data_IF_239301902190
#
_entry.id   IF_239301902190
#
_cell.length_a   1.000
_cell.length_b   1.000
_cell.length_c   1.000
_cell.angle_alpha   90.00
_cell.angle_beta   90.00
_cell.angle_gamma   90.00
#
_symmetry.space_group_name_H-M   'P 1'
#
loop_
_entity.id
_entity.type
_entity.pdbx_description
1 polymer ?
#
# COMPACT_ATOMS: atom_id res chain seq x y z
N UNK A 1 -7.36 37.82 95.85
CA UNK A 1 -6.77 36.07 96.49
C UNK A 1 -7.20 35.10 95.17
N UNK A 2 -6.26 34.45 94.97
CA UNK A 2 -6.41 33.34 93.82
C UNK A 2 -6.84 32.43 94.45
N UNK A 3 -7.93 32.06 94.34
CA UNK A 3 -9.09 31.02 94.45
C UNK A 3 -8.73 29.73 94.03
N UNK A 4 -7.54 29.04 93.67
CA UNK A 4 -7.76 28.31 92.67
C UNK A 4 -8.92 27.05 93.10
N UNK A 5 -10.04 27.54 92.73
CA UNK A 5 -11.57 27.06 92.89
C UNK A 5 -11.43 25.61 91.60
N UNK A 6 -12.33 24.89 92.02
CA UNK A 6 -12.71 23.58 90.95
C UNK A 6 -13.05 24.26 89.56
N UNK A 7 -13.83 25.56 89.93
CA UNK A 7 -14.01 26.25 88.69
C UNK A 7 -13.06 26.41 87.65
N UNK A 8 -11.94 26.92 88.21
CA UNK A 8 -10.77 27.13 87.14
C UNK A 8 -10.49 25.81 86.39
N UNK A 9 -10.47 24.44 87.11
CA UNK A 9 -10.01 23.73 86.34
C UNK A 9 -10.70 23.14 85.53
N UNK A 10 -12.45 23.45 85.76
CA UNK A 10 -13.43 23.16 84.78
C UNK A 10 -13.49 24.01 83.40
N UNK A 11 -13.02 25.38 83.87
CA UNK A 11 -12.85 26.52 82.97
C UNK A 11 -11.89 25.82 81.78
N UNK A 12 -10.31 25.49 82.23
CA UNK A 12 -9.34 24.63 81.55
C UNK A 12 -9.87 23.39 80.57
N UNK A 13 -10.69 22.60 81.47
CA UNK A 13 -11.14 21.29 80.72
C UNK A 13 -12.52 21.67 79.75
N UNK A 14 -13.13 23.04 79.31
CA UNK A 14 -14.26 23.67 78.79
C UNK A 14 -13.21 24.15 77.20
N UNK A 15 -12.27 24.93 77.77
CA UNK A 15 -11.29 25.49 76.55
C UNK A 15 -9.91 24.43 75.66
N UNK A 16 -10.07 22.88 76.75
CA UNK A 16 -9.33 22.15 76.06
C UNK A 16 -10.30 21.10 75.25
N UNK A 17 -11.58 20.77 75.60
CA UNK A 17 -12.62 20.43 74.55
C UNK A 17 -13.19 21.11 73.77
N UNK A 18 -13.35 22.41 73.57
CA UNK A 18 -13.49 23.40 72.56
C UNK A 18 -12.02 23.29 71.28
N UNK A 19 -10.81 23.44 72.02
CA UNK A 19 -9.93 23.12 71.24
C UNK A 19 -9.41 21.89 70.23
N UNK A 20 -10.48 20.77 71.16
CA UNK A 20 -10.68 19.44 70.21
C UNK A 20 -11.50 19.29 69.77
N UNK A 21 -12.56 19.95 69.63
CA UNK A 21 -13.68 20.27 68.76
C UNK A 21 -13.38 21.08 67.47
N UNK A 22 -12.64 21.93 67.64
CA UNK A 22 -12.49 22.71 66.44
C UNK A 22 -10.88 22.00 65.48
N UNK A 23 -10.19 21.29 66.41
CA UNK A 23 -9.47 21.24 65.66
C UNK A 23 -10.04 19.84 65.05
N UNK A 24 -10.97 19.23 65.66
CA UNK A 24 -11.79 18.07 64.78
C UNK A 24 -12.48 18.52 63.34
N UNK A 25 -13.28 19.72 63.59
CA UNK A 25 -14.04 20.49 62.69
C UNK A 25 -13.26 21.28 61.99
N UNK A 26 -12.19 21.88 62.08
CA UNK A 26 -12.04 22.84 61.21
C UNK A 26 -10.19 22.45 60.87
N UNK A 27 -9.34 22.15 61.75
CA UNK A 27 -7.82 21.82 60.98
C UNK A 27 -7.83 20.46 60.22
N UNK A 28 -8.47 19.66 60.38
CA UNK A 28 -8.25 18.79 59.59
C UNK A 28 -9.57 18.63 58.50
N UNK A 29 -10.61 19.17 58.24
CA UNK A 29 -10.94 19.30 56.55
C UNK A 29 -10.44 20.11 55.94
N UNK A 30 -9.98 21.19 56.61
CA UNK A 30 -9.17 22.61 56.16
C UNK A 30 -7.75 21.50 55.71
N UNK A 31 -7.20 21.04 56.04
CA UNK A 31 -5.45 20.25 55.51
C UNK A 31 -6.43 19.03 54.60
N UNK A 32 -7.46 18.93 54.49
CA UNK A 32 -8.02 17.31 53.28
C UNK A 32 -8.28 18.39 51.96
N UNK A 33 -8.89 19.23 52.43
CA UNK A 33 -9.53 20.22 51.23
C UNK A 33 -8.15 20.98 50.56
N UNK A 34 -7.37 21.35 51.02
CA UNK A 34 -5.85 21.54 50.71
C UNK A 34 -5.05 20.44 49.40
N UNK A 35 -5.12 19.65 50.39
CA UNK A 35 -4.84 18.16 49.92
C UNK A 35 -4.90 17.57 48.59
N UNK A 36 -6.78 17.74 48.66
CA UNK A 36 -7.35 17.36 47.74
C UNK A 36 -7.03 18.64 46.57
N UNK A 37 -7.31 19.61 46.51
CA UNK A 37 -6.89 20.52 44.96
C UNK A 37 -5.58 20.57 44.93
N UNK A 38 -4.52 20.03 45.77
CA UNK A 38 -3.29 19.51 45.41
C UNK A 38 -3.33 18.15 44.37
N UNK A 39 -3.81 17.26 44.43
CA UNK A 39 -3.99 15.86 43.93
C UNK A 39 -4.99 16.19 42.66
N UNK A 40 -5.43 16.59 42.71
CA UNK A 40 -6.32 17.54 41.40
C UNK A 40 -5.93 17.99 40.70
N UNK A 41 -5.12 19.06 40.82
CA UNK A 41 -3.74 20.01 39.70
C UNK A 41 -3.14 18.95 39.42
N UNK A 42 -2.49 17.88 40.06
CA UNK A 42 -1.21 17.17 40.05
C UNK A 42 -1.66 16.04 38.46
N UNK A 43 -2.62 15.80 39.30
CA UNK A 43 -3.47 14.65 38.20
C UNK A 43 -4.01 15.33 36.83
N UNK A 44 -4.30 16.33 36.84
CA UNK A 44 -5.07 16.79 35.62
C UNK A 44 -3.64 16.95 34.70
N UNK A 45 -2.48 17.84 35.20
CA UNK A 45 -0.88 17.51 34.41
C UNK A 45 -0.57 16.47 34.21
N UNK A 46 -0.59 15.39 34.84
CA UNK A 46 -0.31 14.20 34.55
C UNK A 46 -1.36 13.55 33.28
N UNK A 47 -2.18 13.89 33.18
CA UNK A 47 -3.63 13.59 32.56
C UNK A 47 -3.24 14.62 30.88
N UNK A 48 -2.65 15.79 31.41
CA UNK A 48 -2.98 16.45 30.09
C UNK A 48 -1.36 16.07 29.50
N UNK A 49 -0.23 16.05 30.30
CA UNK A 49 1.09 15.47 29.88
C UNK A 49 1.00 13.65 28.99
N UNK A 50 0.20 13.17 29.84
CA UNK A 50 0.18 11.75 28.84
C UNK A 50 -0.83 11.77 27.85
N UNK A 51 -1.96 12.58 27.77
CA UNK A 51 -2.93 12.79 26.11
C UNK A 51 -1.94 13.26 25.33
N UNK A 52 -1.12 14.30 25.69
CA UNK A 52 0.15 15.16 24.72
C UNK A 52 0.49 14.03 24.13
N UNK A 53 1.67 13.39 24.86
CA UNK A 53 2.21 12.34 24.64
C UNK A 53 1.62 11.08 23.72
N UNK A 54 0.69 10.83 24.21
CA UNK A 54 -0.23 9.80 23.19
C UNK A 54 -0.78 10.19 21.70
N UNK A 55 -1.55 11.60 21.61
CA UNK A 55 -1.20 12.34 20.66
C UNK A 55 -0.22 12.43 19.86
N UNK A 56 0.88 12.57 19.98
CA UNK A 56 2.36 12.96 19.20
C UNK A 56 2.39 11.21 18.97
N UNK A 57 2.04 10.17 19.81
CA UNK A 57 2.67 9.11 19.33
C UNK A 57 1.96 8.74 18.45
N UNK A 58 0.37 9.18 18.33
CA UNK A 58 -0.52 8.92 17.08
C UNK A 58 -0.09 9.23 16.14
N UNK A 59 0.28 10.38 15.99
CA UNK A 59 0.45 10.94 14.83
C UNK A 59 1.86 11.01 14.08
N UNK A 60 3.07 10.41 15.18
CA UNK A 60 3.98 9.49 14.45
C UNK A 60 3.96 8.43 13.77
N UNK A 61 2.95 7.52 14.61
CA UNK A 61 2.83 6.72 13.65
C UNK A 61 1.66 6.46 12.67
N UNK A 62 0.49 7.68 12.80
CA UNK A 62 0.03 7.81 11.37
C UNK A 62 0.97 8.14 10.45
N UNK A 63 1.59 9.28 10.42
CA UNK A 63 2.89 9.93 10.06
C UNK A 63 3.55 8.22 8.96
N UNK A 64 4.31 8.13 9.61
CA UNK A 64 5.23 6.27 9.27
C UNK A 64 4.31 5.44 8.82
N UNK A 65 2.91 5.47 9.21
CA UNK A 65 1.72 4.35 8.20
C UNK A 65 1.87 4.72 7.05
N UNK A 66 1.56 6.24 6.75
CA UNK A 66 1.28 6.87 5.22
C UNK A 66 2.08 6.83 4.87
N UNK A 67 4.08 7.09 5.19
CA UNK A 67 4.85 7.04 4.49
C UNK A 67 5.39 5.70 3.73
N UNK A 68 4.25 4.68 4.64
CA UNK A 68 5.23 3.27 4.61
C UNK A 68 3.91 2.83 3.21
N UNK A 69 2.56 3.59 3.31
CA UNK A 69 1.82 3.26 2.29
C UNK A 69 2.06 3.89 0.78
N UNK A 70 2.82 4.95 1.21
CA UNK A 70 2.53 5.81 -0.20
C UNK A 70 4.07 4.90 -0.93
N UNK A 71 5.24 4.53 0.16
CA UNK A 71 6.12 3.63 -0.78
C UNK A 71 6.06 2.39 -0.81
N UNK A 72 4.94 1.77 -0.37
CA UNK A 72 4.33 0.03 -1.19
C UNK A 72 3.74 0.39 -2.23
N UNK A 73 2.97 1.58 -2.40
CA UNK A 73 1.96 2.32 -3.45
C UNK A 73 3.12 2.72 -4.80
N UNK A 74 3.98 3.09 -4.38
CA UNK A 74 5.31 3.32 -5.86
C UNK A 74 5.38 2.27 -5.83
N UNK A 75 6.20 1.13 -4.82
CA UNK A 75 6.82 -0.09 -5.19
C UNK A 75 5.80 -0.79 -6.36
N UNK A 76 4.95 -1.01 -5.93
CA UNK A 76 3.40 -1.82 -6.39
C UNK A 76 3.44 -1.31 -7.71
N UNK A 77 3.20 0.12 -7.87
CA UNK A 77 3.12 0.66 -9.29
C UNK A 77 4.20 0.56 -10.25
N UNK A 78 5.59 0.56 -9.72
CA UNK A 78 6.83 0.52 -10.56
C UNK A 78 6.86 -1.11 -11.51
N UNK A 79 6.44 -1.82 -10.06
CA UNK A 79 6.81 -3.70 -10.18
C UNK A 79 5.33 -3.46 -11.28
N UNK A 80 4.30 -3.30 -11.16
CA UNK A 80 3.32 -3.53 -12.18
C UNK A 80 3.64 -2.82 -13.42
N UNK A 81 4.59 -1.63 -14.17
CA UNK A 81 5.13 -1.16 -14.94
C UNK A 81 5.84 -2.04 -15.56
N UNK A 82 7.14 -2.59 -15.06
CA UNK A 82 8.24 -3.73 -15.20
C UNK A 82 7.53 -5.25 -15.70
N UNK A 83 6.45 -5.35 -14.94
CA UNK A 83 5.46 -6.33 -15.65
C UNK A 83 4.97 -5.86 -17.20
N UNK A 84 4.41 -5.26 -17.17
CA UNK A 84 4.13 -5.12 -18.32
C UNK A 84 4.80 -4.47 -19.19
N UNK A 85 6.34 -4.09 -19.16
CA UNK A 85 7.18 -3.44 -19.91
C UNK A 85 7.43 -5.36 -20.46
N UNK A 86 7.81 -6.30 -19.45
CA UNK A 86 8.46 -7.61 -19.87
C UNK A 86 7.03 -8.11 -20.57
N UNK A 87 5.94 -8.17 -20.43
CA UNK A 87 4.97 -8.96 -21.08
C UNK A 87 4.58 -8.06 -22.47
N UNK A 88 5.13 -6.74 -23.02
CA UNK A 88 4.72 -6.36 -23.88
C UNK A 88 6.06 -6.75 -24.87
N UNK A 89 7.18 -6.80 -24.57
CA UNK A 89 8.30 -6.68 -24.96
C UNK A 89 8.16 -8.45 -25.29
N UNK A 90 7.98 -9.68 -24.68
CA UNK A 90 7.62 -10.68 -24.58
C UNK A 90 6.66 -11.54 -25.93
N UNK A 91 5.39 -10.36 -26.12
CA UNK A 91 4.39 -10.68 -26.72
C UNK A 91 5.44 -10.20 -27.84
N UNK A 92 5.63 -8.56 -28.24
CA UNK A 92 6.24 -8.50 -29.66
C UNK A 92 7.37 -9.47 -30.12
N UNK A 93 8.20 -10.07 -29.36
CA UNK A 93 9.27 -11.20 -30.02
C UNK A 93 8.20 -12.58 -30.33
N UNK A 94 7.43 -12.84 -29.61
CA UNK A 94 6.13 -14.10 -30.17
C UNK A 94 5.71 -13.85 -31.45
N UNK A 95 4.93 -12.24 -31.58
CA UNK A 95 4.42 -11.92 -32.57
C UNK A 95 5.83 -11.44 -33.85
N UNK A 96 7.11 -10.80 -33.51
CA UNK A 96 7.84 -11.27 -34.47
C UNK A 96 8.50 -12.57 -35.10
N UNK A 97 8.40 -13.76 -34.02
CA UNK A 97 8.74 -14.79 -34.17
C UNK A 97 7.58 -15.73 -35.15
N UNK A 98 6.40 -15.42 -35.04
CA UNK A 98 5.27 -15.72 -36.22
C UNK A 98 5.15 -15.03 -37.22
N UNK A 99 5.46 -14.04 -37.19
CA UNK A 99 5.69 -13.11 -38.75
C UNK A 99 6.67 -14.04 -39.36
N UNK A 100 7.94 -13.82 -38.74
CA UNK A 100 9.13 -14.61 -39.31
C UNK A 100 9.15 -16.06 -40.05
N UNK A 101 8.07 -16.54 -39.05
CA UNK A 101 7.85 -18.14 -39.61
C UNK A 101 6.98 -18.30 -40.84
N UNK A 102 5.54 -17.47 -40.78
CA UNK A 102 5.00 -16.86 -41.66
C UNK A 102 5.55 -16.71 -43.17
N UNK A 103 6.42 -15.72 -42.67
CA UNK A 103 7.17 -15.73 -43.86
C UNK A 103 7.74 -16.29 -44.86
N UNK A 104 8.36 -17.30 -43.79
CA UNK A 104 9.08 -18.46 -44.04
C UNK A 104 8.17 -19.68 -44.77
N UNK A 105 6.87 -20.21 -44.46
CA UNK A 105 6.19 -21.18 -45.00
C UNK A 105 5.68 -20.24 -46.52
N UNK A 106 4.87 -18.77 -46.31
CA UNK A 106 4.70 -18.34 -47.35
C UNK A 106 5.97 -18.20 -48.31
N UNK A 107 7.13 -18.11 -48.47
CA UNK A 107 8.73 -18.28 -49.04
C UNK A 107 8.46 -19.81 -49.85
N UNK A 108 8.28 -20.85 -48.79
CA UNK A 108 8.58 -21.90 -49.51
C UNK A 108 7.01 -22.47 -50.14
N UNK A 109 5.94 -22.11 -49.91
CA UNK A 109 4.64 -22.28 -50.82
C UNK A 109 4.87 -21.88 -52.20
N UNK A 110 5.49 -20.23 -52.25
CA UNK A 110 5.62 -19.46 -53.46
C UNK A 110 6.74 -20.61 -53.97
N UNK A 111 7.52 -20.79 -53.96
CA UNK A 111 8.85 -21.60 -54.22
C UNK A 111 7.92 -22.87 -55.17
N UNK A 112 6.98 -23.42 -54.12
CA UNK A 112 6.59 -25.19 -54.31
C UNK A 112 5.54 -24.53 -55.46
N UNK A 113 4.79 -23.48 -55.71
CA UNK A 113 4.00 -23.01 -56.57
C UNK A 113 4.40 -23.16 -57.82
N UNK A 114 5.73 -22.36 -57.42
CA UNK A 114 6.48 -21.85 -58.88
C UNK A 114 7.05 -23.46 -60.28
N UNK A 115 8.05 -24.52 -59.02
CA UNK A 115 7.87 -25.18 -59.23
C UNK A 115 6.68 -26.33 -59.92
N UNK A 116 5.53 -26.57 -59.56
CA UNK A 116 4.97 -27.02 -59.80
C UNK A 116 3.95 -26.35 -61.32
N UNK A 117 3.90 -25.30 -61.56
CA UNK A 117 3.53 -24.10 -62.56
C UNK A 117 4.74 -24.69 -63.72
N UNK A 118 6.11 -24.65 -63.74
CA UNK A 118 7.07 -25.31 -64.37
C UNK A 118 6.48 -26.44 -65.00
N UNK A 119 6.16 -27.44 -64.00
CA UNK A 119 6.34 -28.62 -64.50
C UNK A 119 5.11 -28.84 -65.29
N UNK A 120 4.18 -28.36 -64.97
CA UNK A 120 2.66 -28.02 -66.04
C UNK A 120 2.97 -27.59 -66.95
N UNK A 121 3.99 -26.25 -67.05
CA UNK A 121 3.92 -25.90 -68.54
C UNK A 121 4.93 -26.84 -69.48
N UNK A 122 5.86 -27.66 -68.65
CA UNK A 122 6.76 -28.34 -69.27
C UNK A 122 5.78 -29.80 -70.20
N UNK A 123 5.02 -30.10 -69.78
CA UNK A 123 3.84 -30.93 -70.02
C UNK A 123 3.05 -30.42 -70.83
N UNK A 124 3.00 -29.37 -71.31
CA UNK A 124 1.72 -28.75 -72.20
C UNK A 124 3.22 -28.49 -73.27
N UNK A 125 4.29 -28.03 -72.99
CA UNK A 125 5.35 -27.65 -74.13
C UNK A 125 5.15 -28.56 -75.02
N UNK A 126 5.16 -30.25 -74.65
CA UNK A 126 5.40 -31.22 -75.73
C UNK A 126 4.10 -31.06 -76.53
N UNK A 127 3.12 -30.59 -75.96
CA UNK A 127 1.92 -30.81 -76.94
C UNK A 127 1.72 -29.34 -77.62
N UNK A 128 2.36 -28.30 -77.33
CA UNK A 128 2.14 -27.07 -78.08
C UNK A 128 3.58 -27.47 -79.38
N UNK A 129 4.38 -28.62 -78.92
CA UNK A 129 5.83 -28.43 -79.93
C UNK A 129 4.88 -29.88 -81.26
N UNK A 130 4.18 -30.84 -80.04
CA UNK A 130 3.60 -31.51 -81.69
C UNK A 130 1.88 -30.78 -82.22
N UNK A 131 1.57 -29.83 -81.77
CA UNK A 131 1.21 -28.55 -82.38
C UNK A 131 1.73 -28.25 -83.26
N UNK A 132 2.47 -27.34 -83.35
CA UNK A 132 3.26 -26.32 -84.53
C UNK A 132 3.96 -27.87 -85.28
N UNK A 133 4.58 -28.97 -84.97
CA UNK A 133 4.66 -29.33 -85.79
C UNK A 133 3.78 -30.48 -86.56
N UNK A 134 2.94 -30.47 -86.30
CA UNK A 134 1.20 -30.85 -86.87
C UNK A 134 0.92 -30.05 -88.03
N UNK A 135 1.01 -28.73 -87.78
CA UNK A 135 0.84 -27.08 -88.12
C UNK A 135 1.77 -27.10 -89.53
N UNK A 136 3.23 -27.53 -89.33
CA UNK A 136 4.71 -27.53 -90.08
C UNK A 136 4.50 -28.48 -90.80
N UNK A 137 3.92 -29.59 -90.53
CA UNK A 137 4.26 -30.90 -91.70
C UNK A 137 2.70 -30.95 -92.18
N UNK A 138 1.80 -30.47 -92.16
CA UNK A 138 0.58 -30.23 -92.78
C UNK A 138 0.52 -29.21 -93.86
N UNK A 139 1.61 -28.31 -93.91
CA UNK A 139 2.26 -27.54 -94.93
C UNK A 139 3.01 -28.29 -96.29
N UNK A 140 3.37 -29.43 -95.77
CA UNK A 140 4.18 -30.35 -96.61
C UNK A 140 3.62 -31.74 -97.43
N UNK A 141 2.28 -31.89 -97.17
CA UNK A 141 1.37 -31.77 -98.21
C UNK A 141 0.77 -31.52 -99.05
#
# INVERSE_FOLDING_TARGET
MIDLNISALIQIINFFIVLAVLNAILYRPIRAVIRKRGQRMEAQLVDIENFTAQAEQKMASYNSALSVAQQKGAEIRAQLKAEGYQEEAAMLEDMNKQASQELKSAREDAASQVRSSLDSLKGKVDGYAQKVTEKVVGWAM
#
